data_IF_412565098445
#
_entry.id   IF_412565098445
#
_cell.length_a   1.000
_cell.length_b   1.000
_cell.length_c   1.000
_cell.angle_alpha   90.00
_cell.angle_beta   90.00
_cell.angle_gamma   90.00
#
_symmetry.space_group_name_H-M   'P 1'
#
loop_
_entity.id
_entity.type
_entity.pdbx_description
1 polymer ?
#
# COMPACT_ATOMS: atom_id res chain seq x y z
N UNK A 1 9.15 25.63 -11.97
CA UNK A 1 7.98 24.56 -10.45
C UNK A 1 7.15 24.16 -10.99
N UNK A 2 7.40 22.35 -10.57
CA UNK A 2 6.32 21.09 -10.92
C UNK A 2 5.37 21.15 -9.85
N UNK A 3 3.95 20.91 -10.44
CA UNK A 3 3.23 20.99 -9.17
C UNK A 3 2.09 19.56 -9.95
N UNK A 4 1.32 18.77 -8.80
CA UNK A 4 0.50 17.88 -9.65
C UNK A 4 -0.73 18.14 -8.53
N UNK A 5 -1.88 17.90 -9.41
CA UNK A 5 -2.66 17.92 -9.29
C UNK A 5 -3.55 17.18 -9.30
N UNK A 6 -4.54 16.58 -8.23
CA UNK A 6 -6.13 15.60 -8.53
C UNK A 6 -7.03 16.35 -7.36
N UNK A 7 -8.02 16.29 -8.46
CA UNK A 7 -9.29 17.64 -7.69
C UNK A 7 -9.19 18.68 -6.72
N UNK A 8 -9.13 18.57 -5.57
CA UNK A 8 -8.80 19.83 -4.48
C UNK A 8 -7.37 19.73 -3.90
N UNK A 9 -7.18 18.74 -4.06
CA UNK A 9 -4.93 18.38 -3.62
C UNK A 9 -4.53 18.91 -4.55
N UNK A 10 -3.48 19.60 -3.89
CA UNK A 10 -2.33 19.80 -4.97
C UNK A 10 -1.18 19.54 -4.07
N UNK A 11 0.16 18.85 -4.91
CA UNK A 11 1.25 19.24 -4.44
C UNK A 11 1.95 19.91 -4.97
N UNK A 12 3.33 20.98 -4.40
CA UNK A 12 4.08 21.53 -4.54
C UNK A 12 5.30 21.67 -4.94
N UNK A 13 6.26 21.70 -5.75
CA UNK A 13 7.56 20.88 -5.61
C UNK A 13 8.56 22.72 -5.27
N UNK A 14 9.00 22.71 -4.16
CA UNK A 14 10.03 23.66 -3.88
C UNK A 14 11.17 23.29 -3.83
N UNK A 15 12.32 23.97 -4.45
CA UNK A 15 13.68 23.84 -3.63
C UNK A 15 14.31 24.79 -2.46
N UNK A 16 12.90 25.61 -1.92
CA UNK A 16 13.76 26.41 -0.76
C UNK A 16 12.36 26.51 0.10
N UNK A 17 12.44 26.33 1.25
CA UNK A 17 11.67 26.57 2.37
C UNK A 17 11.06 27.84 2.34
N UNK A 18 11.95 29.36 2.05
CA UNK A 18 11.98 30.48 1.60
C UNK A 18 10.69 30.26 0.44
N UNK A 19 11.05 29.65 -0.70
CA UNK A 19 9.98 29.41 -1.86
C UNK A 19 8.92 28.89 -1.54
N UNK A 20 8.63 28.05 -0.59
CA UNK A 20 7.50 27.22 -0.44
C UNK A 20 6.27 28.16 0.57
N UNK A 21 6.89 29.56 1.38
CA UNK A 21 6.65 30.27 2.16
C UNK A 21 6.08 30.89 1.09
N UNK A 22 6.99 31.89 0.19
CA UNK A 22 6.18 32.65 -1.04
C UNK A 22 5.29 32.49 -2.24
N UNK A 23 5.36 30.67 -2.13
CA UNK A 23 4.15 29.23 -2.88
C UNK A 23 3.01 29.63 -2.04
N UNK A 24 2.78 29.33 -1.22
CA UNK A 24 1.50 29.62 -0.08
C UNK A 24 1.21 31.21 -0.39
N UNK A 25 2.28 31.98 0.04
CA UNK A 25 0.85 33.55 0.42
C UNK A 25 0.94 33.83 -0.86
N UNK A 26 1.36 33.23 -2.06
CA UNK A 26 0.73 34.15 -3.39
C UNK A 26 -0.57 32.76 -3.73
N UNK A 27 -0.99 31.74 -3.28
CA UNK A 27 -1.98 30.82 -3.54
C UNK A 27 -3.05 31.24 -2.15
N UNK A 28 -2.49 31.71 -1.30
CA UNK A 28 -3.51 31.98 -0.35
C UNK A 28 -4.18 33.69 -0.58
N UNK A 29 -3.54 34.40 -1.31
CA UNK A 29 -4.31 35.62 -1.95
C UNK A 29 -4.75 35.45 -3.13
N UNK A 30 -4.19 34.43 -3.75
CA UNK A 30 -5.47 34.27 -4.88
C UNK A 30 -6.36 33.21 -4.85
N UNK A 31 -6.61 32.50 -3.66
CA UNK A 31 -7.87 32.05 -3.37
C UNK A 31 -9.25 32.36 -2.72
N UNK A 32 -8.31 34.16 -2.00
CA UNK A 32 -9.38 34.41 -1.24
C UNK A 32 -9.90 35.71 -2.01
N UNK A 33 -9.00 35.85 -3.38
CA UNK A 33 -9.68 36.68 -4.38
C UNK A 33 -10.91 36.10 -4.95
N UNK A 34 -10.83 34.93 -4.98
CA UNK A 34 -12.32 34.18 -5.57
C UNK A 34 -13.21 33.07 -4.45
N UNK A 35 -12.82 33.41 -3.66
CA UNK A 35 -13.67 33.36 -2.29
C UNK A 35 -13.38 32.02 -1.70
N UNK A 36 -12.24 31.39 -2.04
CA UNK A 36 -12.26 30.39 -1.21
C UNK A 36 -10.72 30.32 -0.08
N UNK A 37 -10.73 29.21 0.62
CA UNK A 37 -10.08 29.53 1.62
C UNK A 37 -8.89 28.19 1.38
N UNK A 38 -7.53 28.28 2.03
CA UNK A 38 -6.81 27.20 2.39
C UNK A 38 -7.05 26.26 3.14
N UNK A 39 -7.16 25.22 3.00
CA UNK A 39 -7.49 24.42 4.90
C UNK A 39 -5.98 24.40 5.52
N UNK A 40 -6.07 25.12 6.74
CA UNK A 40 -5.55 25.35 7.78
C UNK A 40 -4.64 24.08 7.97
N UNK A 41 -5.43 23.06 8.35
CA UNK A 41 -4.89 21.84 8.96
C UNK A 41 -4.44 21.24 8.06
N UNK A 42 -4.47 21.28 6.83
CA UNK A 42 -4.19 19.94 5.38
C UNK A 42 -3.22 21.10 4.88
N UNK A 43 -3.13 21.74 4.76
CA UNK A 43 -1.84 23.59 3.62
C UNK A 43 -0.93 22.74 4.72
N UNK A 44 0.72 22.43 4.24
CA UNK A 44 0.94 22.39 5.17
C UNK A 44 2.57 21.98 4.23
N UNK A 45 4.00 22.91 4.78
CA UNK A 45 5.46 23.02 3.88
C UNK A 45 6.16 21.50 4.59
N UNK A 46 6.38 20.47 3.75
CA UNK A 46 6.77 19.51 4.09
C UNK A 46 8.50 19.25 3.67
N UNK A 47 8.90 19.18 5.06
CA UNK A 47 10.57 18.92 4.66
C UNK A 47 10.64 17.47 3.72
N UNK A 48 10.94 17.27 2.88
CA UNK A 48 11.40 16.28 2.20
C UNK A 48 12.89 15.62 2.58
N UNK A 49 13.21 14.90 3.71
CA UNK A 49 14.24 14.73 4.27
C UNK A 49 14.90 13.32 3.33
N UNK A 50 15.93 13.68 3.34
CA UNK A 50 16.86 12.26 2.87
C UNK A 50 18.09 12.22 3.27
N UNK A 51 19.22 11.47 2.77
CA UNK A 51 20.55 11.28 3.25
C UNK A 51 21.45 12.74 2.59
N UNK A 52 21.45 13.79 1.77
CA UNK A 52 21.74 15.22 1.85
C UNK A 52 21.08 16.00 2.74
N UNK A 53 19.90 15.57 3.26
CA UNK A 53 18.95 16.98 4.22
C UNK A 53 18.74 16.23 5.09
N UNK A 54 20.33 16.90 5.77
CA UNK A 54 19.61 16.51 7.66
C UNK A 54 19.04 16.93 8.49
N UNK A 55 18.82 18.37 8.29
CA UNK A 55 17.65 18.83 8.91
C UNK A 55 17.08 18.40 9.89
N UNK A 56 16.37 19.19 11.01
CA UNK A 56 15.19 18.50 11.24
C UNK A 56 13.81 19.35 11.42
N UNK A 57 12.77 18.61 10.81
CA UNK A 57 11.66 19.73 11.11
C UNK A 57 10.86 18.83 11.40
N UNK A 58 9.44 19.75 11.75
CA UNK A 58 8.26 18.78 12.67
C UNK A 58 7.80 17.74 11.09
N UNK A 59 7.54 18.34 10.17
CA UNK A 59 6.35 17.53 9.00
C UNK A 59 7.61 17.38 7.98
N UNK A 60 7.47 15.53 8.16
CA UNK A 60 8.76 14.81 7.39
C UNK A 60 7.65 13.94 6.35
N UNK A 61 6.28 14.48 6.40
CA UNK A 61 5.66 13.19 5.90
C UNK A 61 4.18 13.77 5.27
N UNK A 62 3.86 13.25 4.15
CA UNK A 62 2.64 13.44 3.86
C UNK A 62 1.68 12.87 3.19
N UNK A 63 0.27 12.50 3.04
CA UNK A 63 -0.20 11.72 2.55
C UNK A 63 -1.21 12.26 0.85
N UNK A 64 -0.76 11.89 0.11
CA UNK A 64 -1.64 12.05 -1.16
C UNK A 64 -1.72 10.74 -2.22
N UNK A 65 -2.93 10.74 -2.77
CA UNK A 65 -3.70 10.24 -3.87
C UNK A 65 -3.71 8.21 -3.00
N UNK A 66 -3.49 7.90 -1.25
CA UNK A 66 -3.69 7.00 -0.81
C UNK A 66 -2.34 6.69 -0.62
N UNK A 67 -0.85 6.93 -0.93
CA UNK A 67 0.34 7.03 -0.82
C UNK A 67 0.86 8.00 0.59
N UNK A 68 1.65 7.27 1.35
CA UNK A 68 2.46 8.17 2.47
C UNK A 68 4.11 8.43 1.97
N UNK A 69 4.45 9.81 1.64
CA UNK A 69 5.29 10.12 1.30
C UNK A 69 5.80 10.44 2.80
N UNK A 70 7.02 9.86 2.85
CA UNK A 70 7.87 9.36 3.95
C UNK A 70 9.48 9.36 3.71
N UNK A 71 10.65 9.93 4.44
CA UNK A 71 12.15 9.16 4.83
C UNK A 71 11.93 7.99 4.86
N UNK A 72 12.57 6.81 4.08
CA UNK A 72 12.84 5.86 4.24
C UNK A 72 13.89 5.24 3.84
N UNK A 73 14.63 4.45 4.77
CA UNK A 73 15.39 3.34 4.04
C UNK A 73 15.56 2.69 2.63
N UNK A 74 16.63 2.83 1.97
CA UNK A 74 16.59 2.05 0.99
C UNK A 74 17.85 1.79 0.44
N UNK A 75 18.37 0.49 0.12
CA UNK A 75 19.31 -0.25 -0.54
C UNK A 75 20.07 0.19 -2.00
N UNK A 76 20.85 0.83 -2.24
CA UNK A 76 21.19 0.73 -3.16
C UNK A 76 21.72 -0.35 -3.92
N UNK A 77 21.33 -0.59 -5.31
CA UNK A 77 21.06 -2.08 -6.05
C UNK A 77 22.57 -2.08 -6.77
N UNK A 78 23.74 -0.76 -7.12
CA UNK A 78 24.93 -0.60 -7.78
C UNK A 78 25.98 -1.20 -6.36
N UNK A 79 25.53 -1.05 -5.20
CA UNK A 79 26.50 -0.92 -4.24
C UNK A 79 26.33 -1.26 -2.94
N UNK A 80 24.97 -1.99 -2.74
CA UNK A 80 24.45 -2.11 -1.23
C UNK A 80 24.62 -1.56 -0.13
N UNK A 81 25.04 -0.50 -0.54
CA UNK A 81 25.21 0.81 0.45
C UNK A 81 23.55 1.34 0.74
N UNK A 82 23.20 1.28 1.89
CA UNK A 82 21.92 1.77 3.21
C UNK A 82 21.91 3.54 2.97
N UNK A 83 20.75 3.69 2.17
CA UNK A 83 20.43 4.96 2.46
C UNK A 83 19.27 5.23 2.51
N UNK A 84 18.82 7.57 2.88
CA UNK A 84 17.73 7.40 3.55
C UNK A 84 17.23 7.98 2.08
N UNK A 85 15.84 7.78 1.37
CA UNK A 85 15.31 8.68 0.49
C UNK A 85 13.96 9.11 0.55
N UNK A 86 13.37 10.07 0.29
CA UNK A 86 12.14 10.52 0.15
C UNK A 86 11.35 9.42 -1.03
N UNK A 87 10.01 8.75 -0.42
CA UNK A 87 9.59 7.60 -0.89
C UNK A 87 8.36 7.54 -1.00
N UNK A 88 7.07 7.34 -1.62
CA UNK A 88 5.91 7.06 -1.58
C UNK A 88 5.92 5.51 -1.38
N UNK A 89 5.15 5.13 -0.66
CA UNK A 89 4.28 3.44 -0.21
C UNK A 89 2.71 3.79 0.26
N UNK A 90 1.94 2.42 -0.29
CA UNK A 90 0.99 2.48 0.36
C UNK A 90 0.90 3.33 1.95
N UNK A 91 -0.59 4.12 2.27
CA UNK A 91 -0.62 4.41 3.04
C UNK A 91 -1.22 3.51 4.39
N UNK A 92 -0.64 3.78 5.36
CA UNK A 92 -1.32 3.35 6.45
C UNK A 92 -3.06 2.99 6.55
N UNK A 93 -3.78 3.88 6.36
CA UNK A 93 -4.92 4.46 5.81
C UNK A 93 -5.73 3.52 5.07
N UNK A 94 -5.09 3.76 3.78
CA UNK A 94 -5.48 2.87 2.36
C UNK A 94 -5.25 1.12 2.76
N UNK A 95 -4.09 0.90 3.50
CA UNK A 95 -3.99 -0.92 4.08
C UNK A 95 -4.86 -1.24 4.79
N UNK A 96 -5.54 -0.30 5.96
CA UNK A 96 -6.35 -0.58 6.76
C UNK A 96 -7.91 -0.61 5.94
N UNK A 97 -8.18 0.42 5.18
CA UNK A 97 -9.32 0.14 4.24
C UNK A 97 -9.37 -1.13 3.77
N UNK A 98 -8.40 -1.31 2.63
CA UNK A 98 -8.11 -3.00 1.73
C UNK A 98 -8.14 -3.88 2.76
N UNK A 99 -7.74 -3.43 4.24
CA UNK A 99 -8.37 -4.77 4.98
C UNK A 99 -9.05 -5.25 5.43
N UNK A 100 -9.87 -3.79 5.72
CA UNK A 100 -11.51 -3.76 5.63
C UNK A 100 -12.33 -4.73 4.39
N UNK A 101 -12.03 -4.41 3.18
CA UNK A 101 -12.35 -4.64 2.75
C UNK A 101 -12.61 -6.21 2.14
N UNK A 102 -11.35 -6.73 1.96
CA UNK A 102 -10.83 -8.45 2.43
C UNK A 102 -11.76 -9.13 3.74
N UNK A 103 -11.69 -8.11 4.75
CA UNK A 103 -12.41 -9.12 5.58
C UNK A 103 -13.83 -9.24 5.43
N UNK A 104 -14.75 -8.45 4.41
CA UNK A 104 -16.03 -7.93 4.02
C UNK A 104 -16.56 -9.35 3.21
N UNK A 105 -15.35 -9.64 2.59
CA UNK A 105 -15.13 -10.83 1.37
C UNK A 105 -15.92 -12.03 1.83
N UNK A 106 -15.92 -12.28 3.38
CA UNK A 106 -16.10 -13.65 4.24
C UNK A 106 -16.22 -14.42 3.63
N UNK A 107 -15.33 -15.02 3.08
CA UNK A 107 -14.50 -16.20 2.39
C UNK A 107 -14.37 -17.51 2.73
N UNK A 108 -14.33 -17.25 4.35
CA UNK A 108 -14.65 -18.89 4.93
C UNK A 108 -16.29 -19.03 5.25
N UNK A 109 -17.43 -17.85 4.06
CA UNK A 109 -18.47 -18.50 4.30
C UNK A 109 -18.98 -18.77 3.54
N UNK A 110 -18.17 -19.04 2.26
CA UNK A 110 -18.02 -19.24 0.71
C UNK A 110 -17.51 -21.08 0.54
N UNK A 111 -18.33 -21.86 1.05
CA UNK A 111 -17.55 -22.81 0.91
C UNK A 111 -18.19 -23.73 0.20
N UNK A 112 -19.26 -23.22 -0.94
CA UNK A 112 -19.80 -23.67 -2.06
C UNK A 112 -19.20 -23.72 -3.50
N UNK A 113 -18.33 -22.28 -3.35
CA UNK A 113 -17.23 -22.00 -4.31
C UNK A 113 -16.17 -22.88 -4.24
N UNK A 114 -15.39 -23.13 -5.41
CA UNK A 114 -14.20 -23.80 -5.75
C UNK A 114 -13.03 -22.74 -5.67
N UNK A 115 -11.66 -23.21 -5.82
CA UNK A 115 -10.82 -22.08 -5.72
C UNK A 115 -10.60 -21.50 -7.09
N UNK A 116 -11.08 -21.58 -8.01
CA UNK A 116 -10.96 -21.64 -9.20
C UNK A 116 -11.57 -19.66 -9.31
N UNK A 117 -12.87 -20.03 -9.08
CA UNK A 117 -13.71 -19.11 -8.81
C UNK A 117 -14.06 -18.69 -7.80
N UNK A 118 -12.93 -18.48 -6.44
CA UNK A 118 -12.40 -17.52 -5.67
C UNK A 118 -11.27 -16.63 -6.38
N UNK A 119 -10.37 -17.14 -7.43
CA UNK A 119 -9.52 -16.54 -7.86
C UNK A 119 -10.28 -15.77 -9.02
N UNK A 120 -10.94 -16.06 -9.48
CA UNK A 120 -11.77 -15.32 -11.02
C UNK A 120 -12.30 -13.95 -10.45
N UNK A 121 -13.01 -13.98 -9.17
CA UNK A 121 -13.37 -13.07 -8.50
C UNK A 121 -12.51 -12.08 -7.89
N UNK A 122 -11.61 -12.57 -6.76
CA UNK A 122 -10.44 -11.69 -6.09
C UNK A 122 -9.29 -11.15 -6.77
N UNK A 123 -9.30 -11.74 -8.31
CA UNK A 123 -7.53 -11.58 -8.83
C UNK A 123 -7.77 -10.01 -9.82
N UNK A 124 -8.78 -10.08 -9.89
CA UNK A 124 -9.17 -8.33 -10.79
C UNK A 124 -9.13 -7.26 -9.60
N UNK A 125 -9.48 -7.23 -8.26
CA UNK A 125 -9.43 -6.65 -7.20
C UNK A 125 -7.87 -6.49 -6.99
N UNK A 126 -7.69 -7.61 -6.52
CA UNK A 126 -5.94 -7.48 -5.78
C UNK A 126 -4.90 -7.13 -6.91
N UNK A 127 -5.23 -7.42 -8.14
CA UNK A 127 -4.26 -6.80 -9.27
C UNK A 127 -4.67 -5.37 -9.53
N UNK A 128 -5.45 -4.56 -9.05
CA UNK A 128 -5.78 -3.65 -9.06
C UNK A 128 -4.91 -2.77 -8.10
N UNK A 129 -5.03 -3.18 -6.93
CA UNK A 129 -4.14 -2.81 -5.52
C UNK A 129 -3.03 -3.02 -5.45
N UNK A 130 -2.56 -4.00 -6.58
CA UNK A 130 -0.91 -4.58 -6.69
C UNK A 130 -0.39 -3.49 -8.07
N UNK A 131 -0.75 -3.33 -8.81
CA UNK A 131 -0.63 -2.12 -10.19
C UNK A 131 -0.53 -0.89 -9.42
N UNK A 132 -1.46 -0.44 -8.82
CA UNK A 132 -1.54 0.79 -7.99
C UNK A 132 -0.57 1.04 -7.30
N UNK A 133 -0.89 0.32 -6.30
CA UNK A 133 0.26 0.64 -4.81
C UNK A 133 1.94 0.20 -4.41
N UNK A 134 1.91 -0.91 -5.65
CA UNK A 134 3.15 -1.92 -5.74
C UNK A 134 3.80 -0.95 -6.68
N UNK A 135 3.99 -0.10 -7.65
CA UNK A 135 4.53 0.56 -8.20
C UNK A 135 5.48 1.51 -8.19
N UNK A 136 5.76 1.76 -6.68
CA UNK A 136 6.78 2.51 -5.99
C UNK A 136 8.17 0.97 -4.90
N UNK A 137 6.89 0.85 -4.03
CA UNK A 137 7.22 0.51 -2.73
C UNK A 137 6.59 -1.28 -2.52
N UNK A 138 6.71 -2.07 -3.05
CA UNK A 138 5.78 -2.99 -3.42
C UNK A 138 6.13 -3.49 -1.80
N UNK A 139 7.14 -3.88 -1.33
CA UNK A 139 7.27 -4.22 0.10
C UNK A 139 6.27 -3.93 1.28
N UNK A 140 5.79 -2.86 1.56
CA UNK A 140 4.78 -2.52 2.15
C UNK A 140 3.40 -3.18 2.64
N UNK A 141 3.23 -3.58 0.94
CA UNK A 141 2.46 -4.34 0.83
C UNK A 141 2.24 -5.64 1.28
N UNK A 142 3.11 -6.49 1.55
CA UNK A 142 3.48 -7.99 1.72
C UNK A 142 2.83 -8.36 3.00
N UNK A 143 2.42 -7.98 4.03
CA UNK A 143 2.01 -8.00 4.93
C UNK A 143 0.36 -8.09 5.09
N UNK A 144 0.06 -7.43 3.99
CA UNK A 144 -1.73 -7.09 4.03
C UNK A 144 -1.90 -8.58 2.85
N UNK A 145 -1.26 -8.49 1.64
CA UNK A 145 -1.15 -9.28 0.67
C UNK A 145 -1.17 -10.93 1.81
N UNK A 146 -0.23 -11.75 2.84
CA UNK A 146 -0.30 -12.72 3.22
C UNK A 146 -1.85 -12.70 4.32
N UNK A 147 -2.49 -11.79 4.91
CA UNK A 147 -3.30 -11.54 5.24
C UNK A 147 -4.77 -12.22 4.18
N UNK A 148 -4.76 -12.35 3.05
CA UNK A 148 -5.47 -12.65 1.98
C UNK A 148 -5.43 -13.95 1.75
N UNK A 149 -4.14 -14.91 2.21
CA UNK A 149 -3.48 -16.10 2.51
C UNK A 149 -4.24 -16.77 3.57
N UNK A 150 -3.82 -15.95 4.43
CA UNK A 150 -4.71 -16.35 5.67
C UNK A 150 -6.38 -16.50 6.01
N UNK A 151 -7.07 -15.83 5.00
CA UNK A 151 -8.14 -15.86 4.71
C UNK A 151 -8.44 -17.34 3.52
N UNK A 152 -7.58 -17.67 2.68
CA UNK A 152 -7.46 -18.44 1.88
C UNK A 152 -7.31 -19.93 2.93
N UNK A 153 -6.85 -20.02 3.91
CA UNK A 153 -6.59 -20.78 4.61
C UNK A 153 -7.67 -21.08 5.72
N UNK A 154 -8.30 -20.49 6.12
CA UNK A 154 -9.51 -20.27 6.72
C UNK A 154 -10.38 -21.16 5.87
N UNK A 155 -10.55 -20.69 5.00
CA UNK A 155 -11.80 -21.28 4.01
C UNK A 155 -11.45 -22.22 3.47
N UNK A 156 -9.83 -22.86 2.93
CA UNK A 156 -9.51 -23.83 2.74
C UNK A 156 -9.78 -25.25 3.63
N UNK A 157 -9.23 -24.47 5.13
CA UNK A 157 -9.58 -25.47 6.59
C UNK A 157 -11.49 -25.87 6.63
N UNK A 158 -12.57 -25.03 6.46
CA UNK A 158 -13.78 -24.67 6.52
C UNK A 158 -14.27 -26.11 5.45
N UNK A 159 -14.25 -25.72 4.25
CA UNK A 159 -14.39 -27.07 2.89
C UNK A 159 -13.94 -28.04 3.42
N UNK A 160 -12.73 -28.41 3.24
CA UNK A 160 -11.91 -29.70 3.23
C UNK A 160 -11.45 -30.47 4.87
N UNK A 161 -12.24 -30.72 5.26
CA UNK A 161 -12.35 -31.31 6.67
C UNK A 161 -10.62 -32.22 7.06
N UNK A 162 -10.07 -32.84 5.87
CA UNK A 162 -9.08 -33.16 5.90
C UNK A 162 -7.73 -32.23 5.93
N UNK A 163 -8.15 -31.11 5.75
CA UNK A 163 -7.14 -29.80 5.73
C UNK A 163 -7.04 -28.99 7.13
N UNK A 164 -7.92 -29.57 8.09
CA UNK A 164 -7.85 -29.05 9.62
C UNK A 164 -6.49 -29.05 10.46
N UNK A 165 -5.65 -30.04 10.38
CA UNK A 165 -4.39 -29.97 10.87
C UNK A 165 -3.31 -29.70 9.97
N UNK A 166 -1.93 -28.61 10.40
CA UNK A 166 -1.11 -28.20 9.61
C UNK A 166 -0.11 -28.63 8.88
N UNK A 167 0.03 -30.35 8.80
CA UNK A 167 0.62 -30.94 8.19
C UNK A 167 -0.03 -31.35 6.90
N UNK A 168 -1.25 -31.77 6.95
CA UNK A 168 -2.49 -31.96 5.57
C UNK A 168 -2.30 -30.85 4.95
N UNK A 169 -2.72 -29.77 5.40
CA UNK A 169 -2.98 -28.29 4.90
C UNK A 169 -1.43 -28.25 4.07
N UNK A 170 -0.23 -28.11 5.34
CA UNK A 170 0.70 -27.48 4.47
C UNK A 170 1.30 -28.05 3.11
N UNK A 171 1.33 -29.69 3.27
CA UNK A 171 1.52 -30.30 2.02
C UNK A 171 0.39 -30.04 0.67
N UNK A 172 -1.08 -29.65 1.10
CA UNK A 172 -1.62 -29.26 0.42
C UNK A 172 -1.83 -27.96 -0.57
N UNK A 173 -1.14 -27.27 0.66
CA UNK A 173 -0.42 -25.96 0.33
C UNK A 173 0.42 -25.54 -0.66
N UNK A 174 1.31 -26.47 -0.43
CA UNK A 174 2.43 -26.31 -1.33
C UNK A 174 2.51 -27.13 -2.70
N UNK A 175 1.81 -28.28 -2.45
CA UNK A 175 1.68 -28.36 -3.90
C UNK A 175 0.17 -28.18 -4.63
N UNK A 176 -0.60 -27.44 -4.41
CA UNK A 176 -0.89 -26.38 -4.88
C UNK A 176 -0.34 -25.52 -5.67
N UNK A 177 0.54 -24.42 -4.73
CA UNK A 177 1.18 -23.45 -5.15
C UNK A 177 2.12 -23.84 -6.15
N UNK A 178 2.69 -25.14 -6.11
CA UNK A 178 3.51 -25.79 -7.28
C UNK A 178 2.89 -26.01 -8.81
N UNK A 179 2.02 -26.55 -8.23
CA UNK A 179 1.27 -26.70 -9.68
C UNK A 179 0.28 -25.61 -10.28
N UNK A 180 -0.14 -24.74 -9.50
CA UNK A 180 -0.95 -23.31 -10.24
C UNK A 180 -0.15 -22.05 -9.48
N UNK A 181 1.06 -21.61 -9.97
CA UNK A 181 1.78 -20.77 -9.19
C UNK A 181 1.42 -18.70 -9.29
N UNK A 182 0.49 -19.13 -10.55
CA UNK A 182 -0.54 -17.49 -10.96
C UNK A 182 -1.94 -18.07 -10.99
N UNK A 183 -2.08 -18.89 -10.47
CA UNK A 183 -3.66 -18.71 -9.44
C UNK A 183 -4.13 -18.01 -8.77
N UNK A 184 -3.49 -17.38 -7.67
CA UNK A 184 -3.94 -15.85 -6.95
C UNK A 184 -3.12 -14.83 -7.49
N UNK A 185 -3.40 -13.87 -7.55
CA UNK A 185 -2.47 -12.66 -8.59
C UNK A 185 -1.71 -12.53 -7.16
N UNK A 186 -1.58 -12.50 -6.39
CA UNK A 186 -0.86 -11.73 -5.22
C UNK A 186 0.04 -13.31 -4.72
N UNK A 187 -0.10 -14.23 -5.63
CA UNK A 187 1.32 -15.16 -5.12
C UNK A 187 2.03 -15.27 -6.30
N UNK A 188 2.20 -14.03 -6.89
CA UNK A 188 3.43 -13.63 -7.40
C UNK A 188 4.31 -12.61 -6.81
N UNK A 189 4.09 -12.25 -5.75
CA UNK A 189 4.99 -11.63 -4.70
C UNK A 189 4.64 -12.49 -3.39
N UNK A 190 3.76 -12.49 -2.84
CA UNK A 190 3.62 -13.74 -1.77
C UNK A 190 2.88 -14.84 -1.88
N UNK A 191 3.60 -16.03 -1.79
CA UNK A 191 2.92 -17.49 -1.66
C UNK A 191 2.79 -18.44 -0.31
N UNK A 192 3.75 -17.59 0.88
CA UNK A 192 3.65 -17.98 2.07
C UNK A 192 1.90 -18.38 2.41
N UNK A 193 1.83 -19.31 3.17
CA UNK A 193 0.59 -18.97 4.16
C UNK A 193 0.85 -19.03 5.10
N UNK A 194 0.17 -18.17 5.92
CA UNK A 194 -0.64 -17.91 7.92
C UNK A 194 -1.03 -18.86 8.45
N UNK A 195 -0.70 -19.96 9.29
CA UNK A 195 -1.09 -21.07 10.14
C UNK A 195 -1.74 -20.12 11.16
N UNK A 196 -3.23 -20.09 11.75
CA UNK A 196 -3.47 -19.60 12.64
C UNK A 196 -4.36 -20.94 13.12
N UNK A 197 -3.97 -21.33 14.91
CA UNK A 197 -4.46 -22.21 15.45
C UNK A 197 -5.56 -22.38 15.55
#
# INVERSE_FOLDING_TARGET
>A
MEFERFADDAVVHCVTERQAREVWAALSVRMESVGLRLHPDKTKIIYCKDSNRRAEFADTSFTFLGYMFRPRESKSSRNGTIFTSFQPAISPVALKDKSRQVRRWRMHRKTTTNLEELAEWINPIVRGWMNYYGEFNRFEMYSFLRRINTYLTRWARKKFKRLRTYRRFKVWWEGLVAREPAMFAHWAWVRVFSWIG
#
